data_IF_781002476279
#
_entry.id   IF_781002476279
#
_cell.length_a   1.000
_cell.length_b   1.000
_cell.length_c   1.000
_cell.angle_alpha   90.00
_cell.angle_beta   90.00
_cell.angle_gamma   90.00
#
_symmetry.space_group_name_H-M   'P 1'
#
loop_
_entity.id
_entity.type
_entity.pdbx_description
1 polymer ?
#
# COMPACT_ATOMS: atom_id res chain seq x y z
N UNK A 1 14.36 13.67 17.39
CA UNK A 1 13.55 11.93 17.39
C UNK A 1 11.95 12.59 17.59
N UNK A 2 11.13 12.34 16.89
CA UNK A 2 9.44 13.29 17.18
C UNK A 2 9.16 12.36 18.16
N UNK A 3 8.29 13.32 18.95
CA UNK A 3 7.44 13.67 20.31
C UNK A 3 6.72 12.54 20.14
N UNK A 4 5.59 12.46 19.44
CA UNK A 4 4.84 11.95 19.18
C UNK A 4 4.70 11.53 17.00
N UNK A 5 5.03 10.10 17.03
CA UNK A 5 5.39 9.06 15.74
C UNK A 5 4.25 9.10 15.01
N UNK A 6 3.27 9.00 15.64
CA UNK A 6 1.48 8.25 15.65
C UNK A 6 1.16 9.26 14.72
N UNK A 7 1.31 10.88 15.04
CA UNK A 7 0.84 11.96 14.40
C UNK A 7 1.41 12.82 13.65
N UNK A 8 2.58 12.54 13.77
CA UNK A 8 3.29 13.24 13.01
C UNK A 8 4.40 12.26 12.54
N UNK A 9 3.98 11.89 11.63
CA UNK A 9 4.83 10.72 10.28
C UNK A 9 6.56 11.55 10.21
N UNK A 10 7.65 10.74 10.25
CA UNK A 10 8.65 11.63 9.38
C UNK A 10 7.88 11.82 7.99
N UNK A 11 7.65 10.94 6.91
CA UNK A 11 7.04 11.24 5.84
C UNK A 11 6.18 12.62 5.86
N UNK A 12 5.27 13.06 6.82
CA UNK A 12 4.96 13.99 7.11
C UNK A 12 5.46 15.31 7.42
N UNK A 13 6.55 15.10 8.34
CA UNK A 13 6.61 16.04 9.12
C UNK A 13 8.23 16.61 9.06
N UNK A 14 9.05 15.28 9.22
CA UNK A 14 10.87 15.87 8.92
C UNK A 14 10.85 15.62 7.20
N UNK A 15 10.65 14.76 6.70
CA UNK A 15 10.88 15.08 5.08
C UNK A 15 10.65 16.08 4.62
N UNK A 16 9.83 16.73 4.43
CA UNK A 16 8.90 17.90 4.09
C UNK A 16 10.01 18.77 4.28
N UNK A 17 10.28 18.84 5.68
CA UNK A 17 10.83 20.39 6.85
C UNK A 17 12.17 20.06 6.32
N UNK A 18 13.18 18.90 5.90
CA UNK A 18 14.58 18.69 5.42
C UNK A 18 14.46 19.62 3.77
N UNK A 19 13.53 19.34 3.25
CA UNK A 19 13.78 19.32 1.34
C UNK A 19 13.58 21.01 1.50
N UNK A 20 12.63 21.84 2.02
CA UNK A 20 12.32 22.93 2.36
C UNK A 20 13.67 23.51 3.07
N UNK A 21 14.66 23.49 4.04
CA UNK A 21 15.45 24.11 4.63
C UNK A 21 16.96 23.89 3.36
N UNK A 22 16.91 22.69 2.85
CA UNK A 22 18.02 21.58 1.54
C UNK A 22 17.87 23.45 0.75
N UNK A 23 16.61 23.63 0.21
CA UNK A 23 16.97 25.03 -0.88
C UNK A 23 17.30 26.45 -0.18
N UNK A 24 17.87 26.18 1.06
CA UNK A 24 17.71 27.62 1.56
C UNK A 24 19.35 27.35 2.01
N UNK A 25 20.32 28.34 1.39
CA UNK A 25 21.76 28.13 1.56
C UNK A 25 22.23 28.57 2.98
N UNK A 26 21.38 29.67 3.49
CA UNK A 26 21.78 30.10 4.55
C UNK A 26 21.84 29.22 5.69
N UNK A 27 20.45 28.25 5.57
CA UNK A 27 20.13 27.00 6.70
C UNK A 27 20.74 26.53 6.91
N UNK A 28 21.93 25.63 5.89
CA UNK A 28 23.28 24.79 5.95
C UNK A 28 23.85 24.80 7.46
N UNK A 29 24.16 26.55 7.49
CA UNK A 29 25.15 26.42 8.67
C UNK A 29 24.69 26.66 10.05
N UNK A 30 23.14 25.50 10.30
CA UNK A 30 22.66 25.50 11.61
C UNK A 30 23.05 23.97 11.79
N UNK A 31 23.68 23.58 12.93
CA UNK A 31 23.17 21.93 13.14
C UNK A 31 22.35 21.43 13.18
N UNK A 32 21.08 22.05 14.08
CA UNK A 32 19.92 21.55 13.61
C UNK A 32 19.28 21.07 12.51
N UNK A 33 19.74 21.67 12.13
CA UNK A 33 19.06 21.50 10.08
C UNK A 33 19.80 20.45 9.45
N UNK A 34 21.05 20.28 10.14
CA UNK A 34 22.24 18.77 9.73
C UNK A 34 21.62 18.02 10.61
N UNK A 35 21.43 17.93 11.47
CA UNK A 35 20.41 16.65 12.58
C UNK A 35 18.95 16.30 11.61
N UNK A 36 18.15 17.70 11.26
CA UNK A 36 16.81 16.95 10.91
C UNK A 36 17.31 16.00 9.67
N UNK A 37 18.10 16.54 8.49
CA UNK A 37 18.60 16.27 7.32
C UNK A 37 19.15 14.93 6.93
N UNK A 38 20.13 14.15 8.63
CA UNK A 38 20.07 12.78 8.77
C UNK A 38 19.34 12.21 8.81
N UNK A 39 18.31 12.86 10.00
CA UNK A 39 17.22 12.08 10.08
C UNK A 39 16.49 11.53 9.33
N UNK A 40 16.02 12.50 8.19
CA UNK A 40 15.06 12.46 7.30
C UNK A 40 15.82 11.36 6.42
N UNK A 41 17.17 11.11 5.72
CA UNK A 41 17.80 10.41 5.30
C UNK A 41 17.95 9.07 6.12
N UNK A 42 18.22 8.48 6.96
CA UNK A 42 17.78 7.58 7.92
C UNK A 42 16.40 7.13 7.34
N UNK A 43 15.62 7.89 7.77
CA UNK A 43 14.01 7.41 7.39
C UNK A 43 13.97 7.13 6.19
N UNK A 44 14.12 7.93 5.28
CA UNK A 44 14.35 7.68 3.44
C UNK A 44 14.95 5.87 3.23
N UNK A 45 16.34 5.92 3.78
CA UNK A 45 17.25 4.89 3.24
C UNK A 45 16.49 3.32 4.02
N UNK A 46 15.80 3.57 5.36
CA UNK A 46 15.33 2.45 5.95
C UNK A 46 14.17 2.12 5.09
N UNK A 47 13.45 2.94 4.68
CA UNK A 47 12.41 2.21 3.67
C UNK A 47 12.96 2.08 2.44
N UNK A 48 13.63 2.74 1.71
CA UNK A 48 14.69 1.86 0.64
C UNK A 48 14.81 0.65 0.85
N UNK A 49 15.48 0.37 1.91
CA UNK A 49 16.28 -0.64 2.13
C UNK A 49 15.03 -2.29 2.35
N UNK A 50 13.55 -1.75 2.79
CA UNK A 50 12.72 -2.87 2.53
C UNK A 50 12.30 -3.53 1.14
N UNK A 51 12.48 -4.82 1.60
CA UNK A 51 12.13 -5.45 -0.09
C UNK A 51 10.22 -5.07 -0.51
N UNK A 52 11.28 -4.82 -2.16
CA UNK A 52 10.08 -4.50 -3.14
C UNK A 52 10.14 -5.27 -4.48
N UNK A 53 9.50 -6.43 -4.59
CA UNK A 53 9.68 -7.39 -5.67
C UNK A 53 8.16 -7.06 -6.42
N UNK A 54 8.12 -6.86 -7.95
CA UNK A 54 6.70 -6.87 -8.28
C UNK A 54 6.15 -8.47 -8.47
N UNK A 55 5.02 -8.65 -8.07
CA UNK A 55 4.54 -9.74 -8.11
C UNK A 55 4.49 -10.43 -9.35
N UNK A 56 5.08 -11.92 -9.45
CA UNK A 56 5.57 -12.76 -10.85
C UNK A 56 4.59 -13.20 -11.08
N UNK A 57 3.26 -13.36 -10.84
CA UNK A 57 2.33 -13.81 -11.47
C UNK A 57 0.77 -13.45 -10.85
N UNK A 58 -0.17 -14.10 -11.06
CA UNK A 58 -1.77 -13.53 -10.05
C UNK A 58 -1.38 -13.65 -9.11
N UNK A 59 -1.47 -14.58 -8.19
CA UNK A 59 -0.46 -14.81 -6.55
C UNK A 59 -0.62 -13.73 -5.93
N UNK A 60 -1.53 -13.65 -5.11
CA UNK A 60 -1.62 -12.46 -3.88
C UNK A 60 -1.82 -13.13 -2.55
N UNK A 61 -1.46 -12.27 -1.52
CA UNK A 61 -1.46 -12.70 -0.05
C UNK A 61 -3.07 -12.90 0.51
N UNK A 62 -3.45 -13.99 0.98
CA UNK A 62 -4.91 -14.11 1.90
C UNK A 62 -4.75 -13.42 2.99
N UNK A 63 -5.05 -11.86 3.04
CA UNK A 63 -5.36 -11.39 4.37
C UNK A 63 -6.62 -11.98 5.34
N UNK A 64 -7.56 -12.69 4.46
CA UNK A 64 -9.27 -12.57 5.00
C UNK A 64 -9.10 -13.26 6.21
N UNK A 65 -9.78 -12.76 6.89
CA UNK A 65 -10.07 -13.54 8.39
C UNK A 65 -11.38 -14.45 8.65
N UNK A 66 -11.77 -14.17 8.01
CA UNK A 66 -13.67 -15.04 7.62
C UNK A 66 -13.28 -16.75 7.24
N UNK A 67 -13.91 -17.06 7.97
CA UNK A 67 -13.93 -18.85 7.49
C UNK A 67 -14.98 -19.37 6.53
N UNK A 68 -15.90 -18.35 6.60
CA UNK A 68 -17.34 -18.66 5.56
C UNK A 68 -17.14 -19.06 3.97
N UNK A 69 -17.80 -20.20 3.59
CA UNK A 69 -17.35 -20.41 2.32
C UNK A 69 -17.09 -19.72 1.07
N UNK A 70 -17.62 -18.62 1.00
CA UNK A 70 -17.07 -17.48 -0.01
C UNK A 70 -16.08 -16.99 0.60
N UNK A 71 -15.49 -16.91 1.73
CA UNK A 71 -14.54 -16.48 2.31
C UNK A 71 -13.53 -17.07 2.22
N UNK A 72 -13.95 -18.37 2.00
CA UNK A 72 -12.80 -19.80 1.83
C UNK A 72 -12.68 -19.77 0.28
N UNK A 73 -13.31 -19.39 -0.65
CA UNK A 73 -13.80 -19.80 -1.74
C UNK A 73 -12.28 -18.80 -2.54
N UNK A 74 -12.57 -17.42 -1.77
CA UNK A 74 -12.04 -16.12 -2.26
C UNK A 74 -10.18 -16.51 -2.00
N UNK A 75 -10.27 -16.94 -0.76
CA UNK A 75 -9.33 -16.97 -0.29
C UNK A 75 -8.19 -18.35 -0.65
N UNK A 76 -8.85 -19.19 -1.52
CA UNK A 76 -8.13 -20.10 -2.22
C UNK A 76 -7.86 -19.26 -3.91
N UNK A 77 -8.84 -18.48 -4.31
CA UNK A 77 -8.65 -17.57 -5.56
C UNK A 77 -7.21 -16.71 -5.53
N UNK A 78 -6.86 -16.04 -4.32
CA UNK A 78 -6.01 -15.11 -3.96
C UNK A 78 -5.12 -15.77 -4.56
N UNK A 79 -4.42 -16.76 -3.38
CA UNK A 79 -2.96 -17.65 -4.12
C UNK A 79 -3.31 -18.51 -5.16
N UNK A 80 -3.92 -18.25 -5.73
CA UNK A 80 -4.39 -19.04 -7.35
C UNK A 80 -2.87 -18.54 -7.71
N UNK A 81 -2.10 -18.48 -8.92
CA UNK A 81 -1.17 -18.26 -9.54
C UNK A 81 -1.87 -17.76 -11.08
N UNK A 82 -2.61 -18.50 -11.76
CA UNK A 82 -3.60 -18.35 -13.06
C UNK A 82 -4.32 -17.85 -12.99
N UNK A 83 -5.00 -17.54 -11.93
CA UNK A 83 -6.67 -17.40 -11.99
C UNK A 83 -6.51 -15.91 -11.54
N UNK A 84 -6.71 -14.88 -12.68
CA UNK A 84 -7.36 -13.27 -12.47
C UNK A 84 -8.22 -12.50 -11.74
N UNK A 85 -9.03 -13.83 -11.98
CA UNK A 85 -11.18 -13.32 -11.86
C UNK A 85 -11.87 -14.41 -11.10
N UNK A 86 -12.20 -14.21 -9.82
CA UNK A 86 -13.28 -14.96 -9.30
C UNK A 86 -14.61 -14.21 -9.71
N UNK A 87 -15.69 -15.10 -9.32
CA UNK A 87 -17.35 -15.05 -9.47
C UNK A 87 -18.18 -15.65 -8.73
N UNK A 88 -18.56 -14.81 -7.89
CA UNK A 88 -20.06 -14.89 -6.94
C UNK A 88 -21.03 -14.78 -7.52
N UNK A 89 -21.97 -15.91 -7.66
CA UNK A 89 -23.22 -15.78 -8.05
C UNK A 89 -24.04 -15.95 -6.36
N UNK A 90 -24.68 -14.83 -5.49
CA UNK A 90 -25.39 -15.44 -4.89
C UNK A 90 -26.42 -14.01 -4.05
N UNK A 91 -26.89 -14.16 -3.37
CA UNK A 91 -27.66 -13.10 -2.74
C UNK A 91 -27.03 -12.00 -2.21
N UNK A 92 -27.47 -10.68 -1.95
CA UNK A 92 -26.93 -9.77 -1.90
C UNK A 92 -26.00 -9.49 -0.19
N UNK A 93 -26.57 -9.73 0.84
CA UNK A 93 -26.21 -10.50 1.67
C UNK A 93 -24.60 -11.02 1.95
N UNK A 94 -24.89 -11.61 1.12
CA UNK A 94 -23.41 -13.18 0.62
C UNK A 94 -22.44 -12.04 0.00
N UNK A 95 -22.82 -10.95 -0.58
CA UNK A 95 -22.18 -10.08 -2.18
C UNK A 95 -21.31 -9.20 -0.68
N UNK A 96 -22.54 -8.57 -0.39
CA UNK A 96 -22.02 -7.65 0.60
C UNK A 96 -20.73 -7.92 1.64
N UNK A 97 -21.25 -8.94 2.76
CA UNK A 97 -20.01 -9.91 3.29
C UNK A 97 -18.80 -9.94 2.69
N UNK A 98 -18.48 -10.45 1.49
CA UNK A 98 -17.42 -10.45 0.80
C UNK A 98 -16.84 -9.08 0.56
N UNK A 99 -17.61 -8.16 -0.26
CA UNK A 99 -17.46 -7.12 -0.27
C UNK A 99 -16.66 -6.44 0.97
N UNK A 100 -17.21 -6.59 2.20
CA UNK A 100 -16.66 -5.92 3.49
C UNK A 100 -15.48 -7.23 3.91
N UNK A 101 -15.07 -7.98 4.05
CA UNK A 101 -14.42 -8.38 4.32
C UNK A 101 -13.19 -8.03 3.59
N UNK A 102 -13.41 -8.07 2.05
CA UNK A 102 -12.17 -7.32 1.00
C UNK A 102 -11.65 -6.04 1.71
N UNK A 103 -12.40 -5.47 1.71
CA UNK A 103 -12.17 -3.76 2.25
C UNK A 103 -11.59 -3.99 3.07
N UNK A 104 -11.87 -4.93 4.31
CA UNK A 104 -10.87 -4.76 6.04
C UNK A 104 -9.57 -5.19 5.71
N UNK A 105 -9.77 -6.60 4.66
CA UNK A 105 -8.52 -6.98 4.37
C UNK A 105 -7.27 -6.14 3.85
N UNK A 106 -7.82 -5.26 3.26
CA UNK A 106 -6.74 -4.67 2.41
C UNK A 106 -6.51 -5.45 1.27
N UNK A 107 -7.08 -6.14 0.26
CA UNK A 107 -6.58 -7.27 -0.53
C UNK A 107 -6.39 -6.04 -1.76
N UNK A 108 -5.22 -6.95 -2.58
CA UNK A 108 -5.29 -6.25 -3.52
C UNK A 108 -6.63 -6.94 -4.85
N UNK A 109 -7.45 -6.24 -4.81
CA UNK A 109 -8.91 -6.51 -5.57
C UNK A 109 -9.41 -5.57 -6.09
N UNK A 110 -9.73 -5.49 -7.19
CA UNK A 110 -10.95 -4.81 -7.74
C UNK A 110 -12.18 -5.38 -8.25
N UNK A 111 -13.36 -4.73 -7.19
CA UNK A 111 -14.74 -5.78 -7.03
C UNK A 111 -15.86 -4.60 -7.49
N UNK A 112 -16.53 -5.36 -8.59
CA UNK A 112 -17.65 -4.78 -9.65
C UNK A 112 -18.88 -6.08 -9.03
N UNK A 113 -20.29 -5.67 -9.47
CA UNK A 113 -21.47 -6.33 -9.50
C UNK A 113 -21.83 -6.06 -10.55
N UNK A 114 -21.78 -7.45 -11.22
CA UNK A 114 -23.02 -7.75 -12.58
C UNK A 114 -24.00 -7.81 -12.64
N UNK A 115 -24.27 -6.91 -12.76
CA UNK A 115 -26.45 -7.03 -12.74
C UNK A 115 -27.17 -7.75 -14.23
N UNK A 116 -26.65 -8.79 -14.49
CA UNK A 116 -27.70 -9.78 -15.56
C UNK A 116 -28.45 -10.25 -14.62
N UNK A 117 -29.51 -10.85 -14.56
CA UNK A 117 -30.08 -11.68 -14.21
C UNK A 117 -30.38 -11.63 -12.65
N UNK A 118 -31.08 -12.51 -11.84
CA UNK A 118 -30.96 -12.74 -10.68
C UNK A 118 -30.56 -14.13 -9.99
N UNK A 119 -30.28 -14.13 -9.32
CA UNK A 119 -29.15 -13.23 -8.28
C UNK A 119 -27.70 -12.94 -8.98
N UNK A 120 -27.94 -11.62 -8.76
CA UNK A 120 -26.80 -10.83 -9.41
C UNK A 120 -25.07 -11.78 -9.12
N UNK A 121 -23.79 -11.35 -10.11
CA UNK A 121 -22.86 -11.63 -9.68
C UNK A 121 -22.16 -10.73 -9.08
N UNK A 122 -21.28 -11.20 -7.97
CA UNK A 122 -19.84 -10.15 -8.04
C UNK A 122 -18.63 -10.96 -8.50
N UNK A 123 -17.90 -10.00 -9.26
CA UNK A 123 -16.92 -10.28 -9.63
C UNK A 123 -15.70 -9.73 -9.43
N UNK A 124 -14.57 -10.08 -8.93
CA UNK A 124 -13.65 -9.98 -8.25
C UNK A 124 -12.50 -10.18 -9.14
N UNK A 125 -11.47 -9.11 -8.94
CA UNK A 125 -10.69 -8.54 -10.43
C UNK A 125 -9.55 -8.89 -9.63
N UNK A 126 -8.14 -9.31 -9.80
CA UNK A 126 -6.77 -9.38 -9.14
C UNK A 126 -5.95 -8.01 -9.70
N UNK A 127 -5.53 -7.65 -8.95
CA UNK A 127 -4.68 -6.05 -9.22
C UNK A 127 -3.33 -6.07 -8.61
N UNK A 128 -2.91 -5.34 -8.45
CA UNK A 128 -1.27 -4.78 -7.58
C UNK A 128 -1.03 -3.73 -6.83
N UNK A 129 -2.31 -3.00 -6.82
CA UNK A 129 -2.17 -1.85 -6.24
C UNK A 129 -1.43 -1.40 -5.03
N UNK A 130 -1.16 -2.53 -4.19
CA UNK A 130 -0.25 -2.43 -2.99
C UNK A 130 1.31 -2.15 -3.25
N UNK A 131 1.05 -2.98 -4.26
CA UNK A 131 2.85 -3.28 -5.37
C UNK A 131 3.14 -2.06 -5.82
N UNK A 132 1.94 -1.21 -6.59
CA UNK A 132 2.52 0.28 -6.93
C UNK A 132 2.10 1.18 -6.34
N UNK A 133 1.37 1.31 -5.22
CA UNK A 133 1.87 2.44 -4.33
C UNK A 133 3.30 2.28 -3.23
N UNK A 134 3.59 1.42 -3.59
CA UNK A 134 5.14 0.88 -2.77
C UNK A 134 6.30 1.64 -3.59
N UNK A 135 5.94 0.84 -4.92
CA UNK A 135 6.74 1.46 -5.94
C UNK A 135 7.13 2.65 -6.02
N UNK A 136 5.60 3.44 -6.23
CA UNK A 136 5.78 4.74 -6.05
C UNK A 136 6.23 5.76 -5.26
N UNK A 137 6.15 5.15 -3.70
CA UNK A 137 6.75 5.54 -2.98
C UNK A 137 8.18 5.31 -2.63
N UNK A 138 8.93 4.53 -2.95
CA UNK A 138 10.21 4.16 -3.23
C UNK A 138 10.76 5.16 -4.61
N UNK A 139 9.87 5.45 -5.66
CA UNK A 139 10.82 6.49 -6.47
C UNK A 139 10.94 7.73 -5.41
N UNK A 140 9.76 8.37 -4.79
CA UNK A 140 10.15 9.24 -4.31
C UNK A 140 10.94 9.37 -3.58
N UNK A 141 10.73 8.30 -2.27
CA UNK A 141 11.92 8.47 -1.81
C UNK A 141 13.47 8.44 -2.35
N UNK A 142 13.92 7.71 -3.29
CA UNK A 142 15.24 8.10 -3.88
C UNK A 142 15.66 9.38 -4.30
N UNK A 143 14.30 9.71 -4.94
CA UNK A 143 14.11 11.42 -5.36
C UNK A 143 14.35 12.00 -4.15
N UNK A 144 13.99 12.05 -2.87
CA UNK A 144 14.33 12.60 -1.90
C UNK A 144 15.48 12.84 -1.04
N UNK A 145 16.07 11.59 -1.44
CA UNK A 145 17.43 11.39 -0.66
C UNK A 145 18.85 11.80 -1.76
N UNK A 146 17.84 11.79 -2.84
CA UNK A 146 19.10 12.95 -3.94
C UNK A 146 19.36 14.23 -4.05
N UNK A 147 17.97 14.43 -3.53
CA UNK A 147 17.54 16.00 -3.35
C UNK A 147 18.45 16.53 -1.86
N UNK A 148 18.61 15.72 -0.94
CA UNK A 148 19.24 15.85 0.34
C UNK A 148 20.85 15.74 0.33
N UNK A 149 21.31 15.00 -0.69
CA UNK A 149 22.43 14.95 -1.20
C UNK A 149 23.05 13.89 -0.67
N UNK A 150 22.15 13.02 -0.49
CA UNK A 150 23.08 11.18 0.19
C UNK A 150 22.44 10.23 -0.46
#
# INVERSE_FOLDING_TARGET
MLAWPRTYTPDAVLVPAALAFAKRVESMAWPAIGRLREAALDHLRGRIALPLEAPRDWSRSNPLKCTCDDCRALGAFLIDPHQQQWRLRAAQNRRTHVEESVRNAVCDLDLATERRGSPHTLIATKNQASYERRAKQRRQALEHVSALGG
#
